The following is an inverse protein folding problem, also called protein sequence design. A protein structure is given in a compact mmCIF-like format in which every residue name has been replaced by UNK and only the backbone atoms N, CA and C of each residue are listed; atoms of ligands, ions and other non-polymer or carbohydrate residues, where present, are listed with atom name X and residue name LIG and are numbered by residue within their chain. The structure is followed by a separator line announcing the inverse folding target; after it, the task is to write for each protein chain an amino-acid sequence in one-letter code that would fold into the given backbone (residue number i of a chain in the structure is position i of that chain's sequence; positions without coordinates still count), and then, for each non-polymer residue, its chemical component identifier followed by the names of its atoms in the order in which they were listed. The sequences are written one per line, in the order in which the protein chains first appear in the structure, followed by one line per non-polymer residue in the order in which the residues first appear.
data_IF_197624160650
#
_entry.id   IF_197624160650
#
_cell.length_a   1.000
_cell.length_b   1.000
_cell.length_c   1.000
_cell.angle_alpha   90.00
_cell.angle_beta   90.00
_cell.angle_gamma   90.00
#
_symmetry.space_group_name_H-M   'P 1'
#
loop_
_entity.id
_entity.type
_entity.pdbx_description
1 polymer ?
#
# COMPACT_ATOMS: atom_id res chain seq x y z
N UNK A 1 55.01 -36.96 22.86
CA UNK A 1 54.82 -36.46 22.01
C UNK A 1 52.75 -36.76 21.49
N UNK A 2 52.51 -37.28 22.61
CA UNK A 2 50.99 -37.62 22.74
C UNK A 2 50.13 -36.92 22.87
N UNK A 3 50.70 -35.62 23.89
CA UNK A 3 49.30 -34.77 24.18
C UNK A 3 48.65 -33.47 23.41
N UNK A 4 49.72 -33.22 22.03
CA UNK A 4 49.83 -32.46 20.92
C UNK A 4 48.79 -32.68 20.31
N UNK A 5 48.63 -33.86 19.72
CA UNK A 5 47.66 -34.92 18.67
C UNK A 5 46.29 -34.79 18.95
N UNK A 6 46.08 -34.86 20.62
CA UNK A 6 44.83 -34.75 21.00
C UNK A 6 44.13 -33.26 21.23
N UNK A 7 45.11 -32.53 21.32
CA UNK A 7 44.27 -31.03 21.09
C UNK A 7 44.30 -30.56 19.73
N UNK A 8 44.40 -30.92 18.51
CA UNK A 8 44.04 -30.95 17.52
C UNK A 8 42.87 -31.36 17.00
N UNK A 9 42.75 -32.90 17.29
CA UNK A 9 41.79 -33.35 17.26
C UNK A 9 40.42 -33.24 18.08
N UNK A 10 40.53 -32.31 18.92
CA UNK A 10 39.32 -31.82 19.70
C UNK A 10 38.94 -30.13 18.83
N UNK A 11 40.07 -29.36 18.03
CA UNK A 11 39.52 -28.68 17.83
C UNK A 11 38.58 -28.49 16.71
N UNK A 12 39.27 -29.69 15.67
CA UNK A 12 38.48 -29.75 14.54
C UNK A 12 37.00 -30.85 14.65
N UNK A 13 36.52 -30.65 15.46
CA UNK A 13 35.58 -31.24 16.41
C UNK A 13 34.70 -30.31 16.85
N UNK A 14 34.63 -29.12 17.13
CA UNK A 14 34.20 -28.33 17.56
C UNK A 14 34.31 -26.97 16.26
N UNK A 15 34.64 -27.89 15.12
CA UNK A 15 33.38 -27.25 13.70
C UNK A 15 32.68 -27.61 13.07
N UNK A 16 32.44 -28.92 13.38
CA UNK A 16 31.65 -29.88 12.62
C UNK A 16 30.21 -29.84 13.60
N UNK A 17 29.99 -29.21 14.68
CA UNK A 17 28.57 -29.11 15.33
C UNK A 17 28.11 -27.61 15.36
N UNK A 18 28.35 -26.85 14.49
CA UNK A 18 26.42 -26.57 14.42
C UNK A 18 26.05 -26.63 13.15
N UNK A 19 25.12 -27.62 13.30
CA UNK A 19 23.74 -27.91 12.80
C UNK A 19 22.58 -26.44 12.48
N UNK A 20 23.47 -25.69 12.17
CA UNK A 20 22.50 -24.49 12.03
C UNK A 20 21.18 -25.41 11.22
N UNK A 21 20.25 -25.20 12.00
CA UNK A 21 19.09 -25.93 10.80
C UNK A 21 18.93 -25.26 10.04
N UNK A 22 18.04 -25.39 8.55
CA UNK A 22 17.70 -24.52 7.63
C UNK A 22 16.19 -23.87 8.13
N UNK A 23 16.02 -24.02 9.56
CA UNK A 23 15.19 -22.76 9.67
C UNK A 23 16.12 -22.38 10.85
N UNK A 24 16.89 -22.27 11.32
CA UNK A 24 17.91 -21.20 11.89
C UNK A 24 18.38 -19.67 10.42
N UNK A 25 18.41 -20.39 10.16
CA UNK A 25 19.35 -19.85 8.29
C UNK A 25 18.24 -19.01 8.02
N UNK A 26 16.92 -19.00 7.62
CA UNK A 26 15.78 -18.72 7.32
C UNK A 26 15.63 -17.60 7.85
N UNK A 27 15.30 -17.81 8.96
CA UNK A 27 15.20 -17.08 10.23
C UNK A 27 16.32 -15.67 9.97
N UNK A 28 17.64 -15.91 10.16
CA UNK A 28 18.47 -14.77 10.05
C UNK A 28 18.07 -14.01 8.61
N UNK A 29 17.82 -14.87 7.55
CA UNK A 29 17.71 -14.09 6.41
C UNK A 29 16.62 -13.02 6.41
N UNK A 30 15.46 -13.63 7.00
CA UNK A 30 14.42 -13.33 6.93
C UNK A 30 14.35 -11.89 8.20
N UNK A 31 15.02 -11.35 8.97
CA UNK A 31 15.75 -10.67 9.99
C UNK A 31 16.59 -9.61 9.29
N UNK A 32 17.36 -9.84 8.19
CA UNK A 32 18.20 -9.16 7.64
C UNK A 32 17.16 -9.02 6.17
N UNK A 33 16.41 -8.65 5.91
CA UNK A 33 15.79 -8.59 5.00
C UNK A 33 14.63 -7.00 5.68
N UNK A 34 14.28 -7.43 6.51
CA UNK A 34 13.37 -6.22 7.56
C UNK A 34 14.25 -5.08 7.63
N UNK A 35 15.48 -5.56 8.46
CA UNK A 35 16.49 -4.74 8.30
C UNK A 35 17.08 -3.58 7.23
N UNK A 36 17.18 -4.59 6.02
CA UNK A 36 17.84 -3.95 5.01
C UNK A 36 16.04 -2.73 4.55
N UNK A 37 14.94 -3.50 4.49
CA UNK A 37 13.68 -2.67 4.01
C UNK A 37 13.81 -1.26 5.08
N UNK A 38 13.97 -1.74 6.77
CA UNK A 38 13.61 -0.43 7.09
C UNK A 38 14.93 0.90 6.58
N UNK A 39 16.20 0.06 6.54
CA UNK A 39 16.91 1.07 6.33
C UNK A 39 17.06 1.71 4.90
N UNK A 40 16.00 1.31 3.91
CA UNK A 40 16.62 1.64 2.11
C UNK A 40 17.26 1.38 1.31
N UNK A 41 17.51 0.04 1.82
CA UNK A 41 19.47 -0.88 1.47
C UNK A 41 18.72 -1.14 0.13
N UNK A 42 18.50 -1.03 -1.05
CA UNK A 42 18.12 -1.68 -2.23
C UNK A 42 19.24 -2.37 -2.81
N UNK A 43 20.35 -2.09 -2.66
CA UNK A 43 21.74 -2.87 -2.65
C UNK A 43 21.54 -4.58 -2.05
N UNK A 44 21.27 -4.40 -0.89
CA UNK A 44 21.50 -5.43 0.04
C UNK A 44 19.79 -6.19 -0.36
N UNK A 45 19.09 -5.76 -0.44
CA UNK A 45 17.71 -6.23 -0.89
C UNK A 45 17.64 -7.17 -2.39
N UNK A 46 18.62 -6.51 -3.51
CA UNK A 46 19.05 -7.32 -4.40
C UNK A 46 19.49 -8.57 -4.11
N UNK A 47 20.21 -8.57 -3.25
CA UNK A 47 21.76 -9.74 -2.85
C UNK A 47 20.63 -10.58 -2.33
N UNK A 48 19.58 -10.60 -0.99
CA UNK A 48 19.18 -10.91 -0.24
C UNK A 48 17.81 -11.77 -1.52
N UNK A 49 17.55 -11.05 -2.56
CA UNK A 49 16.25 -11.64 -2.68
C UNK A 49 17.11 -12.64 -4.31
N UNK A 50 17.70 -12.43 -4.54
CA UNK A 50 18.82 -14.24 -5.04
C UNK A 50 19.20 -15.23 -4.67
N UNK A 51 18.89 -15.13 -3.36
CA UNK A 51 19.20 -15.81 -2.61
C UNK A 51 17.39 -16.99 -1.97
N UNK A 52 16.75 -15.91 -1.99
CA UNK A 52 15.54 -16.77 -1.69
C UNK A 52 14.65 -16.67 -3.11
N UNK A 53 14.99 -16.54 -3.95
CA UNK A 53 14.89 -17.61 -5.23
C UNK A 53 15.22 -18.59 -5.63
N UNK A 54 16.85 -18.65 -5.42
CA UNK A 54 17.35 -20.18 -5.52
C UNK A 54 16.56 -20.85 -4.29
N UNK A 55 16.55 -20.85 -3.25
CA UNK A 55 15.88 -21.31 -1.80
C UNK A 55 14.13 -21.25 -2.17
N UNK A 56 13.99 -20.79 -3.61
CA UNK A 56 12.26 -20.96 -3.52
C UNK A 56 11.57 -20.29 -2.74
N UNK A 57 12.19 -19.38 -1.96
CA UNK A 57 11.57 -18.97 -0.41
C UNK A 57 10.78 -17.65 -1.28
N UNK A 58 9.15 -17.61 -1.65
CA UNK A 58 8.32 -17.21 -2.81
C UNK A 58 7.87 -15.71 -1.61
N UNK A 59 7.87 -16.11 -0.29
CA UNK A 59 7.08 -15.25 0.10
C UNK A 59 8.29 -13.59 0.56
N UNK A 60 9.40 -14.08 1.01
CA UNK A 60 10.55 -13.10 1.38
C UNK A 60 11.03 -12.51 -0.29
N UNK A 61 10.94 -13.33 -1.49
CA UNK A 61 11.02 -12.76 -2.67
C UNK A 61 9.92 -11.98 -3.03
N UNK A 62 8.77 -12.10 -3.40
CA UNK A 62 7.50 -11.19 -2.82
C UNK A 62 7.96 -9.82 -2.16
N UNK A 63 8.00 -9.82 -0.98
CA UNK A 63 8.15 -9.01 -0.24
C UNK A 63 9.57 -7.99 -0.88
N UNK A 64 10.84 -8.61 -1.29
CA UNK A 64 11.77 -7.51 -1.50
C UNK A 64 11.35 -7.17 -3.37
N UNK A 65 10.82 -8.18 -3.70
CA UNK A 65 10.26 -7.73 -4.89
C UNK A 65 9.13 -6.14 -5.08
N UNK A 66 8.09 -6.48 -3.91
CA UNK A 66 7.46 -5.58 -4.00
C UNK A 66 8.25 -3.95 -3.61
N UNK A 67 9.02 -4.30 -2.43
CA UNK A 67 10.05 -2.69 -1.88
C UNK A 67 10.69 -2.11 -3.39
N UNK A 68 11.37 -3.23 -4.29
CA UNK A 68 11.92 -2.37 -5.36
C UNK A 68 11.05 -2.30 -6.84
N UNK A 69 9.76 -2.45 -6.78
CA UNK A 69 8.79 -1.96 -7.44
C UNK A 69 8.42 -0.74 -6.96
N UNK A 70 8.23 -0.22 -6.02
CA UNK A 70 8.12 0.96 -5.46
C UNK A 70 9.17 1.90 -5.36
N UNK A 71 10.62 1.56 -5.06
CA UNK A 71 11.36 2.11 -5.08
C UNK A 71 12.83 2.61 -5.83
N UNK A 72 11.85 1.70 -6.80
CA UNK A 72 12.99 1.65 -8.29
C UNK A 72 12.45 2.07 -9.28
N UNK A 73 12.87 3.14 -10.68
CA UNK A 73 12.54 3.11 -11.55
C UNK A 73 12.39 1.95 -12.39
N UNK A 74 12.46 0.56 -12.21
CA UNK A 74 13.02 -0.23 -13.22
C UNK A 74 11.69 -0.93 -13.52
N UNK A 75 10.95 -1.00 -14.45
CA UNK A 75 9.13 -2.04 -14.49
C UNK A 75 9.62 -3.47 -14.27
N UNK A 76 10.90 -4.12 -14.51
CA UNK A 76 10.90 -5.06 -14.57
C UNK A 76 10.77 -5.90 -12.99
N UNK A 77 10.91 -4.99 -11.79
CA UNK A 77 10.54 -5.33 -10.75
C UNK A 77 9.58 -5.34 -10.19
N UNK A 78 8.83 -4.50 -11.00
CA UNK A 78 6.85 -5.17 -10.50
C UNK A 78 6.55 -5.89 -11.32
N UNK A 79 6.94 -6.86 -12.69
CA UNK A 79 6.84 -7.88 -13.41
C UNK A 79 6.92 -8.92 -12.36
N UNK A 80 8.26 -9.14 -11.68
CA UNK A 80 8.73 -10.15 -10.51
C UNK A 80 8.15 -10.25 -9.36
N UNK A 81 7.48 -8.72 -9.13
CA UNK A 81 6.58 -8.65 -7.62
C UNK A 81 4.79 -9.59 -8.25
N UNK A 82 4.45 -9.35 -9.16
CA UNK A 82 3.44 -9.87 -9.97
C UNK A 82 3.50 -11.29 -9.98
N UNK A 83 4.80 -11.84 -10.48
CA UNK A 83 5.14 -13.38 -10.51
C UNK A 83 5.41 -13.92 -9.18
N UNK A 84 5.76 -13.39 -8.60
CA UNK A 84 6.10 -14.48 -7.04
C UNK A 84 4.99 -13.87 -6.11
N UNK A 85 4.28 -13.11 -6.81
CA UNK A 85 3.00 -12.55 -5.72
C UNK A 85 1.87 -13.70 -6.44
N UNK A 86 2.04 -14.18 -7.16
CA UNK A 86 1.16 -15.64 -7.70
C UNK A 86 1.56 -16.92 -7.15
N UNK A 87 2.73 -16.77 -7.13
CA UNK A 87 3.15 -18.18 -6.25
C UNK A 87 3.07 -18.22 -5.09
N UNK A 88 3.42 -16.85 -3.99
CA UNK A 88 2.23 -17.17 -2.82
C UNK A 88 0.99 -16.80 -2.31
N UNK A 89 0.09 -17.24 -3.94
CA UNK A 89 -1.54 -16.30 -3.49
C UNK A 89 -1.49 -15.26 -2.83
N UNK A 90 -0.52 -14.39 -2.78
CA UNK A 90 -0.91 -12.54 -2.73
C UNK A 90 -1.18 -11.76 -3.17
N UNK A 91 -1.77 -12.21 -4.68
CA UNK A 91 -2.46 -11.66 -5.74
C UNK A 91 -3.90 -10.06 -5.18
N UNK A 92 -4.08 -10.79 -4.11
CA UNK A 92 -5.53 -10.21 -3.32
C UNK A 92 -4.58 -8.91 -2.29
N UNK A 93 -3.53 -9.26 -2.00
CA UNK A 93 -2.98 -7.83 -0.96
C UNK A 93 -2.81 -7.00 -2.16
N UNK A 94 -1.87 -7.13 -3.07
CA UNK A 94 -1.63 -6.20 -4.30
C UNK A 94 -2.99 -5.44 -4.65
N UNK A 95 -4.27 -6.05 -4.75
CA UNK A 95 -5.11 -5.30 -5.21
C UNK A 95 -5.63 -4.68 -4.17
N UNK A 96 -5.58 -5.06 -2.70
CA UNK A 96 -6.05 -4.12 -1.88
C UNK A 96 -4.98 -3.05 -1.46
N UNK A 97 -3.36 -3.00 -1.75
CA UNK A 97 -2.62 -2.09 -1.34
C UNK A 97 -3.23 -1.10 -2.75
N UNK A 98 -3.62 -1.86 -4.06
CA UNK A 98 -3.61 -0.58 -5.14
C UNK A 98 -4.93 -0.02 -4.32
N UNK A 99 -6.13 -0.30 -3.70
CA UNK A 99 -7.21 0.42 -3.48
C UNK A 99 -7.06 1.58 -2.97
N UNK A 100 -6.12 1.28 -1.44
CA UNK A 100 -5.83 2.43 -0.07
C UNK A 100 -4.80 2.93 -0.67
N UNK A 101 -3.87 3.49 -2.09
CA UNK A 101 -2.81 4.28 -2.24
C UNK A 101 -1.59 4.19 -1.42
N UNK A 102 -1.71 2.85 -0.67
CA UNK A 102 -0.64 2.42 0.70
C UNK A 102 0.41 1.63 0.00
N UNK A 103 1.46 2.01 -0.14
CA UNK A 103 2.65 1.04 -0.31
C UNK A 103 3.31 0.32 -2.08
N UNK A 104 2.28 1.31 -2.97
CA UNK A 104 2.69 1.02 -4.29
C UNK A 104 2.61 2.22 -5.08
N UNK A 105 3.06 2.81 -6.20
CA UNK A 105 3.05 3.61 -7.36
C UNK A 105 2.74 3.14 -8.30
N UNK A 106 1.73 3.77 -8.13
CA UNK A 106 0.19 4.01 -8.86
C UNK A 106 0.29 4.04 -10.27
N UNK A 107 1.79 3.80 -11.41
CA UNK A 107 2.46 4.02 -12.16
C UNK A 107 1.30 3.39 -13.60
N UNK A 108 1.07 3.99 -14.57
CA UNK A 108 0.11 3.68 -16.06
C UNK A 108 0.59 1.61 -16.24
N UNK A 109 1.77 1.76 -16.26
CA UNK A 109 2.37 0.31 -15.78
C UNK A 109 2.11 -0.74 -15.08
N UNK A 110 1.53 -0.29 -13.75
CA UNK A 110 0.90 -0.90 -12.42
C UNK A 110 0.05 -0.83 -13.10
N UNK A 111 -1.03 0.28 -13.07
CA UNK A 111 -2.69 -0.42 -13.44
C UNK A 111 -3.27 -1.49 -14.58
N UNK A 112 -2.13 -1.19 -15.90
CA UNK A 112 -1.84 -2.45 -16.93
C UNK A 112 -1.58 -3.89 -16.34
N UNK A 113 -0.46 -3.61 -15.53
CA UNK A 113 -0.62 -4.81 -14.62
C UNK A 113 -1.75 -5.54 -13.94
N UNK A 114 -2.18 -4.75 -13.16
CA UNK A 114 -3.76 -5.23 -12.56
C UNK A 114 -4.45 -5.94 -13.16
N UNK A 115 -4.53 -5.15 -14.16
CA UNK A 115 -5.68 -5.55 -15.66
C UNK A 115 -5.62 -6.71 -15.69
N UNK A 116 -4.20 -7.49 -16.13
CA UNK A 116 -3.34 -8.72 -16.54
C UNK A 116 -4.06 -9.61 -15.58
N UNK A 117 -3.62 -9.06 -14.25
CA UNK A 117 -3.92 -10.36 -13.57
C UNK A 117 -5.35 -10.31 -12.61
N UNK A 118 -6.21 -9.65 -13.16
CA UNK A 118 -7.60 -9.87 -12.03
C UNK A 118 -8.32 -11.07 -12.85
N UNK A 119 -8.78 -11.51 -11.13
CA UNK A 119 -9.48 -12.73 -11.96
C UNK A 119 -10.80 -13.15 -11.48
N UNK A 120 -11.31 -12.06 -10.56
CA UNK A 120 -12.60 -11.84 -9.69
C UNK A 120 -13.42 -10.22 -10.34
N UNK A 121 -14.72 -10.59 -9.88
CA UNK A 121 -15.57 -9.44 -10.48
C UNK A 121 -15.07 -8.18 -9.38
N UNK A 122 -14.44 -8.70 -8.17
CA UNK A 122 -14.29 -7.72 -7.07
C UNK A 122 -12.79 -6.94 -7.79
N UNK A 123 -11.74 -7.75 -8.45
CA UNK A 123 -10.64 -6.86 -8.63
C UNK A 123 -11.11 -5.89 -9.80
N UNK A 124 -11.93 -6.55 -11.07
CA UNK A 124 -12.23 -6.26 -12.14
C UNK A 124 -12.96 -4.45 -11.85
N UNK A 125 -13.96 -4.84 -10.60
CA UNK A 125 -14.44 -3.69 -10.11
C UNK A 125 -13.17 -2.64 -9.16
N UNK A 126 -12.37 -2.93 -9.02
CA UNK A 126 -11.20 -2.15 -8.32
C UNK A 126 -10.38 -1.29 -9.58
N UNK A 127 -9.77 -2.31 -10.51
CA UNK A 127 -9.52 -1.21 -11.45
C UNK A 127 -10.19 -0.72 -11.87
N UNK A 128 -11.68 -0.67 -12.38
CA UNK A 128 -12.66 0.30 -13.27
C UNK A 128 -12.36 1.72 -12.03
N UNK A 129 -12.36 1.21 -10.63
CA UNK A 129 -11.99 2.25 -9.53
C UNK A 129 -11.00 3.04 -9.46
N UNK A 130 -9.85 2.18 -9.78
CA UNK A 130 -8.13 2.66 -10.26
C UNK A 130 -7.99 3.90 -11.32
N UNK A 131 -8.99 3.37 -12.48
CA UNK A 131 -9.09 4.01 -13.71
C UNK A 131 -10.04 5.05 -13.63
N UNK A 132 -10.33 5.54 -13.23
CA UNK A 132 -11.61 6.70 -12.79
C UNK A 132 -12.94 6.35 -13.94
N UNK A 133 -12.96 4.68 -13.83
CA UNK A 133 -14.24 4.52 -14.52
C UNK A 133 -15.66 4.92 -13.73
N UNK A 134 -16.71 5.27 -14.12
CA UNK A 134 -18.06 5.54 -13.66
C UNK A 134 -18.17 3.70 -13.41
N UNK A 135 -18.80 3.23 -11.97
CA UNK A 135 -19.86 2.59 -11.31
C UNK A 135 -20.75 2.74 -11.00
N UNK A 136 -22.03 1.43 -11.89
CA UNK A 136 -23.48 1.47 -11.24
C UNK A 136 -23.62 1.37 -9.55
N UNK A 137 -24.88 1.77 -9.25
CA UNK A 137 -25.17 1.22 -7.97
C UNK A 137 -24.65 -0.20 -7.77
N UNK A 138 -25.63 -0.69 -8.66
CA UNK A 138 -25.06 -2.35 -8.66
C UNK A 138 -23.36 -3.17 -8.07
N UNK A 139 -22.81 -2.32 -9.25
CA UNK A 139 -21.55 -2.71 -8.91
C UNK A 139 -20.64 -2.17 -7.76
N UNK A 140 -21.17 -0.94 -7.41
CA UNK A 140 -21.03 -0.16 -5.86
C UNK A 140 -21.33 -1.48 -4.23
N UNK A 141 -22.57 -1.74 -4.80
CA UNK A 141 -22.59 -2.94 -3.77
C UNK A 141 -22.68 -4.07 -3.98
N UNK A 142 -21.12 -4.36 -4.82
CA UNK A 142 -20.77 -5.62 -5.40
C UNK A 142 -19.20 -5.09 -4.61
N UNK A 143 -18.59 -4.46 -4.30
CA UNK A 143 -17.82 -3.66 -3.67
C UNK A 143 -17.69 -4.06 -2.61
N UNK A 144 -18.62 -4.58 -1.88
CA UNK A 144 -18.86 -4.72 -0.18
C UNK A 144 -18.30 -5.85 0.48
N UNK A 145 -17.31 -6.60 -0.43
CA UNK A 145 -16.90 -8.23 -0.04
C UNK A 145 -15.75 -7.52 0.98
N UNK A 146 -14.90 -6.35 0.95
CA UNK A 146 -14.41 -5.72 2.59
C UNK A 146 -14.82 -4.37 2.48
N UNK A 147 -14.93 -3.55 3.71
CA UNK A 147 -14.57 -2.74 3.68
C UNK A 147 -14.01 -1.10 3.49
N UNK A 148 -12.40 -1.96 3.24
CA UNK A 148 -11.37 -1.31 2.57
C UNK A 148 -11.50 -0.91 1.24
N UNK A 149 -12.45 -1.99 0.11
CA UNK A 149 -12.89 -1.50 -1.29
C UNK A 149 -13.79 -0.69 -1.43
N UNK A 150 -15.10 -0.73 -0.43
CA UNK A 150 -16.19 -0.01 -0.14
C UNK A 150 -15.89 1.70 -0.12
N UNK A 151 -14.62 1.52 0.98
CA UNK A 151 -14.64 3.24 1.09
C UNK A 151 -13.94 3.80 -0.11
N UNK A 152 -13.29 3.22 -1.17
CA UNK A 152 -12.47 3.62 -1.74
C UNK A 152 -13.76 4.02 -3.27
N UNK A 153 -14.72 3.16 -3.30
CA UNK A 153 -15.42 2.79 -4.59
C UNK A 153 -16.43 4.03 -4.29
N UNK A 154 -17.06 4.17 -3.05
CA UNK A 154 -17.00 5.74 -2.58
C UNK A 154 -16.65 6.91 -2.74
N UNK A 155 -15.28 7.14 -2.08
CA UNK A 155 -14.60 8.22 -2.53
C UNK A 155 -14.47 8.45 -4.30
N UNK A 156 -14.05 8.17 -4.57
CA UNK A 156 -14.11 7.49 -6.55
C UNK A 156 -15.54 8.23 -7.21
N UNK A 157 -16.20 7.56 -6.62
CA UNK A 157 -17.95 7.74 -7.33
C UNK A 157 -17.65 9.60 -6.84
N UNK A 158 -17.64 9.72 -5.37
CA UNK A 158 -18.05 10.72 -5.36
C UNK A 158 -16.81 11.65 -5.80
N UNK A 159 -15.98 11.50 -6.50
CA UNK A 159 -15.07 12.35 -7.03
C UNK A 159 -15.28 12.75 -8.15
N UNK A 160 -15.30 11.95 -8.90
CA UNK A 160 -15.86 11.66 -10.43
C UNK A 160 -16.92 12.01 -10.80
N UNK A 161 -18.26 11.83 -10.17
CA UNK A 161 -19.91 12.43 -10.04
C UNK A 161 -20.31 13.50 -9.44
N UNK A 162 -18.95 14.09 -8.58
CA UNK A 162 -19.76 15.19 -7.75
C UNK A 162 -20.26 14.72 -6.93
N UNK A 163 -20.17 13.90 -6.35
CA UNK A 163 -21.27 12.97 -5.25
C UNK A 163 -20.90 13.36 -3.53
N UNK A 164 -21.34 14.43 -3.08
CA UNK A 164 -20.54 14.61 -2.04
C UNK A 164 -21.36 13.57 -1.02
N UNK A 165 -22.36 12.71 -1.14
CA UNK A 165 -22.91 11.95 0.01
C UNK A 165 -21.74 10.32 0.09
N UNK A 166 -21.59 10.30 -1.49
CA UNK A 166 -20.50 9.40 -2.08
C UNK A 166 -19.56 9.81 -0.99
N UNK A 167 -18.88 11.06 -0.91
CA UNK A 167 -17.80 11.25 -0.58
C UNK A 167 -17.81 11.34 1.11
N UNK A 168 -18.61 11.50 1.91
CA UNK A 168 -19.30 11.56 3.10
C UNK A 168 -19.13 10.16 3.70
N UNK A 169 -19.48 9.23 3.27
CA UNK A 169 -19.89 7.81 3.33
C UNK A 169 -18.16 7.54 3.31
N UNK A 170 -17.61 7.28 2.09
CA UNK A 170 -16.12 6.85 2.39
C UNK A 170 -15.48 7.89 3.27
N UNK A 171 -15.55 9.25 3.68
CA UNK A 171 -14.86 9.89 4.90
C UNK A 171 -15.28 8.96 6.14
N UNK A 172 -16.40 8.56 6.34
CA UNK A 172 -16.86 7.74 7.54
C UNK A 172 -16.89 6.08 7.81
N UNK A 173 -16.52 5.65 6.33
CA UNK A 173 -15.95 4.06 6.12
C UNK A 173 -14.20 4.35 6.71
N UNK A 174 -13.50 5.11 6.05
CA UNK A 174 -12.13 5.58 6.23
C UNK A 174 -11.68 5.86 7.60
N UNK A 175 -12.50 6.37 8.57
CA UNK A 175 -12.50 6.42 10.29
C UNK A 175 -12.61 5.23 10.25
N UNK A 176 -13.53 4.30 10.36
CA UNK A 176 -13.13 2.85 11.06
C UNK A 176 -11.65 2.38 10.49
N UNK A 177 -11.61 2.03 9.22
CA UNK A 177 -10.23 2.06 8.92
C UNK A 177 -8.96 2.41 9.51
N UNK A 178 -9.39 3.33 10.32
CA UNK A 178 -8.16 4.30 10.69
C UNK A 178 -7.28 5.00 9.57
N UNK A 179 -8.14 5.39 8.26
CA UNK A 179 -6.96 5.71 7.20
C UNK A 179 -7.42 7.46 7.52
N UNK A 180 -6.74 7.84 8.42
CA UNK A 180 -7.14 9.41 8.57
C UNK A 180 -6.42 10.23 7.18
N UNK A 181 -5.70 9.99 6.41
CA UNK A 181 -5.25 10.59 5.57
C UNK A 181 -6.50 10.73 4.57
N UNK A 182 -6.70 9.58 4.05
CA UNK A 182 -7.99 9.20 2.65
C UNK A 182 -9.40 9.66 3.84
N UNK A 183 -9.55 10.49 5.06
CA UNK A 183 -10.45 10.68 5.61
C UNK A 183 -10.82 12.52 5.93
N UNK A 184 -9.55 12.93 5.68
CA UNK A 184 -9.41 14.52 5.36
C UNK A 184 -9.22 14.48 3.46
N UNK A 185 -8.57 13.72 3.00
CA UNK A 185 -8.90 13.87 1.54
C UNK A 185 -10.26 13.53 0.99
N UNK A 186 -11.67 12.91 1.36
CA UNK A 186 -12.81 12.46 1.38
C UNK A 186 -13.73 13.63 1.91
N UNK A 187 -13.28 14.60 2.92
CA UNK A 187 -13.91 15.89 3.46
C UNK A 187 -12.79 16.95 2.47
N UNK A 188 -11.72 17.04 1.92
CA UNK A 188 -11.66 18.22 1.18
C UNK A 188 -12.07 18.03 -0.05
N UNK A 189 -12.29 17.06 -0.71
CA UNK A 189 -13.26 16.88 -1.79
C UNK A 189 -15.29 17.21 -1.79
N UNK A 190 -15.57 16.74 -0.57
CA UNK A 190 -16.47 16.75 -0.73
C UNK A 190 -16.70 18.11 -0.03
N UNK A 191 -15.98 19.12 0.76
CA UNK A 191 -15.96 20.81 0.42
C UNK A 191 -15.64 21.54 -0.72
N UNK A 192 -15.10 21.04 -1.47
CA UNK A 192 -14.78 21.38 -2.80
C UNK A 192 -16.21 21.58 -3.70
N UNK A 193 -16.89 20.24 -3.78
CA UNK A 193 -18.22 19.99 -4.15
C UNK A 193 -18.79 20.37 -3.90
N UNK A 194 -19.07 20.59 -2.62
CA UNK A 194 -20.12 21.32 -1.74
C UNK A 194 -20.34 22.61 -2.22
N UNK A 195 -19.60 23.13 -2.31
CA UNK A 195 -19.14 24.70 -2.55
C UNK A 195 -19.48 24.75 -3.96
N UNK A 196 -18.87 23.92 -5.46
CA UNK A 196 -19.39 24.03 -6.59
C UNK A 196 -20.89 24.32 -6.73
N UNK A 197 -21.37 23.15 -5.99
CA UNK A 197 -23.15 23.28 -6.28
C UNK A 197 -23.59 24.26 -4.62
N UNK A 198 -22.69 25.45 -4.59
CA UNK A 198 -23.34 26.42 -3.70
C UNK A 198 -23.85 26.03 -1.98
N UNK A 199 -23.13 24.87 -1.80
CA UNK A 199 -24.01 24.31 -0.26
C UNK A 199 -22.97 24.82 0.57
N UNK A 200 -22.53 26.28 0.97
CA UNK A 200 -22.10 26.35 1.38
C UNK A 200 -21.36 26.32 2.92
N UNK A 201 -22.82 25.84 4.16
CA UNK A 201 -22.38 25.43 5.16
C UNK A 201 -21.74 24.54 5.28
N UNK A 202 -22.33 22.89 4.28
CA UNK A 202 -21.86 21.89 4.57
C UNK A 202 -20.36 21.89 3.63
N UNK A 203 -20.03 22.99 2.70
CA UNK A 203 -18.52 23.31 2.24
C UNK A 203 -17.73 23.52 3.18
N UNK A 204 -18.41 24.73 4.74
CA UNK A 204 -17.80 24.65 5.47
C UNK A 204 -17.49 23.94 6.77
N UNK A 205 -17.89 22.95 6.64
CA UNK A 205 -18.29 21.83 7.67
C UNK A 205 -16.72 20.83 7.55
N UNK A 206 -17.15 20.33 5.84
CA UNK A 206 -16.00 19.24 5.76
C UNK A 206 -14.92 20.04 5.37
N UNK A 207 -14.59 21.24 5.02
CA UNK A 207 -13.35 21.97 5.18
C UNK A 207 -12.57 22.03 6.42
N UNK A 208 -13.64 21.94 7.19
CA UNK A 208 -12.72 22.35 9.15
C UNK A 208 -12.72 21.00 9.05
N UNK A 209 -13.63 20.05 9.03
CA UNK A 209 -12.85 18.37 8.58
C UNK A 209 -11.75 18.28 8.51
N UNK A 210 -11.84 18.00 7.00
CA UNK A 210 -10.53 17.94 6.20
C UNK A 210 -9.10 18.66 7.20
N UNK A 211 -9.32 20.28 7.31
CA UNK A 211 -8.19 20.99 8.35
C UNK A 211 -7.77 19.89 9.65
N UNK A 212 -8.57 19.34 10.59
CA UNK A 212 -8.57 18.95 11.44
C UNK A 212 -7.43 17.18 10.99
N UNK A 213 -8.21 16.57 10.24
CA UNK A 213 -7.55 15.06 9.71
C UNK A 213 -5.84 15.56 9.56
N UNK A 214 -6.21 16.41 8.51
CA UNK A 214 -4.57 17.14 7.95
C UNK A 214 -3.74 17.48 9.05
N UNK A 215 -4.19 18.12 10.23
CA UNK A 215 -3.36 18.75 11.31
C UNK A 215 -2.80 17.61 12.18
N UNK A 216 -4.06 16.64 12.20
CA UNK A 216 -3.78 15.41 13.21
C UNK A 216 -2.34 14.91 12.75
N UNK A 217 -2.32 14.36 11.44
CA UNK A 217 -0.92 13.73 10.79
C UNK A 217 -0.10 14.42 10.21
N UNK A 218 0.68 15.60 11.14
CA UNK A 218 1.27 16.92 10.65
C UNK A 218 1.35 17.11 9.38
N UNK A 219 0.74 16.66 8.31
CA UNK A 219 0.55 16.75 6.72
C UNK A 219 0.67 18.30 6.83
N UNK A 220 1.78 19.14 7.27
CA UNK A 220 1.60 20.67 6.49
C UNK A 220 1.59 21.08 5.37
N UNK A 221 2.21 20.01 4.17
CA UNK A 221 1.70 20.49 2.80
C UNK A 221 0.30 20.67 2.72
N UNK A 222 -0.11 19.21 2.86
CA UNK A 222 -2.00 19.14 2.40
C UNK A 222 -2.70 20.04 3.50
N UNK A 223 -2.54 20.67 4.81
CA UNK A 223 -2.70 21.44 4.99
C UNK A 223 -2.62 22.83 4.60
N UNK A 224 -1.41 23.15 4.57
CA UNK A 224 -1.29 24.87 4.12
C UNK A 224 -2.02 24.89 2.63
N UNK A 225 -2.19 23.61 1.62
CA UNK A 225 -2.45 23.87 0.20
C UNK A 225 -4.46 24.39 0.27
N UNK A 226 -4.58 23.37 1.41
CA UNK A 226 -6.21 22.95 2.06
C UNK A 226 -6.72 24.46 2.45
N UNK A 227 -5.91 24.96 3.09
CA UNK A 227 -6.50 26.45 4.32
C UNK A 227 -6.29 27.77 2.97
N UNK A 228 -4.83 27.44 2.28
CA UNK A 228 -4.98 28.72 1.01
C UNK A 228 -6.15 28.40 0.00
N UNK A 229 -6.67 27.09 -0.36
CA UNK A 229 -7.49 26.79 -1.12
C UNK A 229 -9.17 27.46 -0.20
N UNK A 230 -9.03 27.51 1.45
CA UNK A 230 -10.08 27.50 1.64
C UNK A 230 -10.31 29.42 2.18
N UNK A 231 -9.52 29.77 2.02
CA UNK A 231 -9.64 31.39 2.23
C UNK A 231 -9.37 32.04 0.68
N UNK A 232 -9.21 31.37 -0.63
CA UNK A 232 -9.85 31.93 -1.65
C UNK A 232 -10.88 31.92 -2.39
N UNK A 233 -11.49 30.49 -1.51
CA UNK A 233 -12.74 30.67 -1.56
C UNK A 233 -13.68 31.61 -0.46
N UNK A 234 -13.29 31.84 0.48
CA UNK A 234 -14.05 32.56 1.34
C UNK A 234 -14.68 31.66 2.54
N UNK A 235 -14.30 30.72 2.52
CA UNK A 235 -14.31 29.40 3.88
C UNK A 235 -13.28 29.88 4.71
N UNK A 236 -13.64 30.19 5.95
CA UNK A 236 -12.98 30.12 7.20
C UNK A 236 -13.11 28.89 7.86
N UNK A 237 -12.01 28.93 9.07
CA UNK A 237 -11.82 27.52 9.96
C UNK A 237 -13.23 27.53 11.23
#
# INVERSE_FOLDING_TARGET
MLKKVICLSIIFICIACTTHSDKDIESDQQSLLNDALLHHNAVMIKKLNRIFIVNKNWQQSFRAYQYLCVYSDLPQNCDLMWATATKTHNNSILFNAAATHFNIKQTPYWLNKLEFYASTDTQILIIKVLKSELLSDIEIDQLTFSKVHHAQALYLKGKFNSDIGALNNAGSEFITLKKWESVGDSFALASKVALHYQKRLLAEQYYSDALIYYDLLAHKNKLNVMINWGVKNGLTR
#
